data_IF_193157268050
#
_entry.id   IF_193157268050
#
_cell.length_a   1.000
_cell.length_b   1.000
_cell.length_c   1.000
_cell.angle_alpha   90.00
_cell.angle_beta   90.00
_cell.angle_gamma   90.00
#
_symmetry.space_group_name_H-M   'P 1'
#
loop_
_entity.id
_entity.type
_entity.pdbx_description
1 polymer ?
#
# COMPACT_ATOMS: atom_id res chain seq x y z
N UNK A 1 23.62 10.27 -67.46
CA UNK A 1 23.95 11.19 -66.87
C UNK A 1 24.72 10.56 -65.61
N UNK A 2 26.45 10.81 -65.60
CA UNK A 2 26.95 9.80 -64.99
C UNK A 2 27.52 10.60 -63.03
N UNK A 3 27.93 9.85 -62.21
CA UNK A 3 28.00 9.70 -61.18
C UNK A 3 29.48 11.05 -60.78
N UNK A 4 29.84 11.16 -59.56
CA UNK A 4 31.05 11.56 -59.07
C UNK A 4 31.82 10.80 -57.69
N UNK A 5 32.16 9.66 -58.38
CA UNK A 5 33.24 9.20 -57.54
C UNK A 5 34.75 10.11 -57.47
N UNK A 6 35.46 10.14 -56.31
CA UNK A 6 36.80 9.74 -56.45
C UNK A 6 37.07 9.30 -54.75
N UNK A 7 37.92 7.72 -55.10
CA UNK A 7 39.13 7.60 -55.44
C UNK A 7 40.34 8.44 -54.63
N UNK A 8 41.17 7.80 -54.32
CA UNK A 8 41.83 6.34 -54.67
C UNK A 8 42.75 6.39 -53.16
N UNK A 9 42.40 5.15 -52.50
CA UNK A 9 44.06 4.75 -51.49
C UNK A 9 45.15 4.74 -51.67
N UNK A 10 46.33 3.62 -51.22
CA UNK A 10 46.37 3.72 -49.88
C UNK A 10 48.11 4.21 -49.54
N UNK A 11 49.24 4.59 -48.67
CA UNK A 11 50.75 3.93 -48.46
C UNK A 11 50.72 3.67 -46.88
N UNK A 12 51.60 2.46 -46.81
CA UNK A 12 51.95 2.02 -45.65
C UNK A 12 53.16 1.97 -45.30
N UNK A 13 53.46 1.73 -44.15
CA UNK A 13 54.75 1.26 -43.22
C UNK A 13 55.60 2.68 -42.44
N UNK A 14 56.17 1.74 -41.04
CA UNK A 14 57.52 1.71 -40.47
C UNK A 14 57.18 2.25 -39.29
N UNK A 15 57.48 1.41 -38.31
CA UNK A 15 57.84 1.75 -36.74
C UNK A 15 59.06 2.70 -36.62
N UNK A 16 59.01 3.50 -36.22
CA UNK A 16 60.41 3.88 -34.95
C UNK A 16 60.26 4.85 -34.11
N UNK A 17 60.48 3.93 -32.89
CA UNK A 17 60.78 4.16 -31.17
C UNK A 17 61.16 5.85 -31.50
N UNK A 18 60.83 6.74 -30.07
CA UNK A 18 61.76 8.26 -29.78
C UNK A 18 61.11 7.95 -28.53
N UNK A 19 62.11 7.57 -27.51
CA UNK A 19 61.90 7.76 -25.64
C UNK A 19 61.66 8.88 -25.81
N UNK A 20 60.37 9.50 -24.93
CA UNK A 20 60.60 10.81 -24.59
C UNK A 20 60.74 10.39 -22.68
N UNK A 21 61.62 11.00 -22.20
CA UNK A 21 61.37 10.77 -20.49
C UNK A 21 60.35 12.17 -20.15
N UNK A 22 59.22 11.58 -20.04
CA UNK A 22 58.40 11.95 -18.78
C UNK A 22 58.31 11.93 -17.61
N UNK A 23 58.59 12.85 -16.86
CA UNK A 23 58.18 12.73 -15.62
C UNK A 23 57.32 12.65 -15.06
N UNK A 24 57.51 11.03 -13.93
CA UNK A 24 55.97 10.96 -13.50
C UNK A 24 56.22 11.66 -12.31
N UNK A 25 55.37 12.78 -12.11
CA UNK A 25 54.25 12.95 -11.28
C UNK A 25 53.24 12.17 -10.78
N UNK A 26 53.65 11.53 -10.36
CA UNK A 26 52.39 10.49 -9.52
C UNK A 26 51.65 11.68 -8.53
N UNK A 27 50.51 12.22 -9.02
CA UNK A 27 49.47 12.47 -8.69
C UNK A 27 49.26 11.90 -7.86
N UNK A 28 49.15 12.01 -6.51
CA UNK A 28 48.55 11.31 -5.58
C UNK A 28 47.03 11.90 -5.57
N UNK A 29 45.99 11.34 -6.29
CA UNK A 29 44.60 11.48 -5.88
C UNK A 29 44.50 11.38 -4.90
N UNK A 30 43.96 12.20 -3.91
CA UNK A 30 43.42 11.81 -2.40
C UNK A 30 42.10 11.00 -2.56
N UNK A 31 41.91 9.88 -2.26
CA UNK A 31 41.08 8.84 -2.12
C UNK A 31 39.96 9.64 -1.24
N UNK A 32 38.90 10.80 -1.82
CA UNK A 32 38.49 11.11 -1.41
C UNK A 32 36.99 10.83 -1.38
N UNK A 33 37.12 9.36 -1.60
CA UNK A 33 35.86 8.03 -1.31
C UNK A 33 35.32 7.37 -0.46
N UNK A 34 35.92 7.92 0.78
CA UNK A 34 35.54 7.28 2.09
C UNK A 34 35.20 8.04 3.58
N UNK A 35 35.52 9.23 3.20
CA UNK A 35 35.31 10.31 4.37
C UNK A 35 33.77 10.87 4.73
N UNK A 36 33.35 11.04 2.63
CA UNK A 36 32.36 11.50 2.54
C UNK A 36 31.03 10.55 2.51
N UNK A 37 31.40 9.09 2.26
CA UNK A 37 30.40 8.16 2.53
C UNK A 37 29.35 8.03 3.84
N UNK A 38 30.58 8.08 4.96
CA UNK A 38 30.08 7.83 6.61
C UNK A 38 29.10 9.45 6.65
N UNK A 39 29.79 9.81 6.76
CA UNK A 39 29.28 12.04 6.71
C UNK A 39 27.64 11.63 5.92
N UNK A 40 27.70 11.38 4.81
CA UNK A 40 26.25 11.21 4.00
C UNK A 40 25.52 10.05 4.39
N UNK A 41 25.86 8.99 4.63
CA UNK A 41 25.20 8.26 5.41
C UNK A 41 24.28 8.33 6.73
N UNK A 42 25.36 8.65 7.38
CA UNK A 42 24.80 9.74 8.84
C UNK A 42 23.51 10.83 8.38
N UNK A 43 23.71 11.48 7.56
CA UNK A 43 22.80 12.62 7.14
C UNK A 43 21.15 12.11 6.59
N UNK A 44 21.96 11.24 5.68
CA UNK A 44 20.60 10.52 5.20
C UNK A 44 19.54 10.11 6.42
N UNK A 45 20.29 9.34 7.27
CA UNK A 45 19.43 8.80 8.35
C UNK A 45 19.39 9.74 8.83
N UNK A 46 20.17 11.31 9.66
CA UNK A 46 18.59 12.14 10.30
C UNK A 46 18.00 12.64 9.37
N UNK A 47 18.08 12.77 8.22
CA UNK A 47 16.93 13.13 7.47
C UNK A 47 15.46 12.03 7.54
N UNK A 48 16.01 11.11 7.28
CA UNK A 48 14.70 9.58 8.08
C UNK A 48 14.07 10.25 9.19
N UNK A 49 15.19 9.92 10.20
CA UNK A 49 14.84 10.29 11.83
C UNK A 49 13.50 11.79 11.17
N UNK A 50 14.46 13.01 11.04
CA UNK A 50 13.57 14.15 10.64
C UNK A 50 12.22 13.81 9.98
N UNK A 51 12.04 12.81 9.41
CA UNK A 51 10.96 12.71 8.79
C UNK A 51 9.97 11.71 9.54
N UNK A 52 10.49 10.68 10.06
CA UNK A 52 9.63 10.10 11.18
C UNK A 52 8.59 11.11 12.51
N UNK A 53 9.85 11.99 12.53
CA UNK A 53 9.28 12.93 13.55
C UNK A 53 8.63 13.63 12.94
N UNK A 54 8.44 14.31 12.10
CA UNK A 54 7.75 15.19 11.51
C UNK A 54 6.34 14.56 11.07
N UNK A 55 6.57 12.98 10.65
CA UNK A 55 5.02 12.16 10.46
C UNK A 55 4.04 12.06 11.54
N UNK A 56 5.50 11.70 12.93
CA UNK A 56 4.34 11.67 14.34
C UNK A 56 3.78 12.70 14.76
N UNK A 57 4.40 13.92 14.34
CA UNK A 57 3.09 15.55 14.90
C UNK A 57 2.57 15.74 13.53
N UNK A 58 2.21 15.18 12.71
CA UNK A 58 1.39 15.50 11.76
C UNK A 58 2.05 17.24 10.85
N UNK A 59 3.07 17.20 11.01
CA UNK A 59 4.05 18.56 10.61
C UNK A 59 3.73 18.28 8.57
N UNK A 60 2.64 18.47 8.10
CA UNK A 60 3.30 18.44 6.70
C UNK A 60 3.59 19.63 6.00
N UNK A 61 4.30 20.96 6.64
CA UNK A 61 5.46 22.12 6.23
C UNK A 61 6.88 21.13 6.15
N UNK A 62 7.06 20.18 7.43
CA UNK A 62 8.24 19.61 8.23
C UNK A 62 8.32 18.64 7.21
N UNK A 63 7.37 17.96 6.69
CA UNK A 63 7.83 16.62 5.66
C UNK A 63 7.66 16.87 4.41
N UNK A 64 7.05 18.02 3.98
CA UNK A 64 7.28 18.94 2.39
C UNK A 64 8.76 18.91 2.39
N UNK A 65 9.27 19.79 3.09
CA UNK A 65 10.59 20.17 3.41
C UNK A 65 11.74 19.42 3.04
N UNK A 66 11.65 18.00 3.32
CA UNK A 66 12.38 16.95 3.27
C UNK A 66 12.42 15.97 1.57
N UNK A 67 11.18 16.53 0.90
CA UNK A 67 11.21 16.54 -0.87
C UNK A 67 11.82 17.10 -1.46
N UNK A 68 12.32 16.75 -2.63
CA UNK A 68 12.95 17.80 -3.57
C UNK A 68 11.19 18.11 -4.66
N UNK A 69 11.81 19.04 -4.89
CA UNK A 69 10.24 20.04 -5.63
C UNK A 69 9.35 19.39 -6.73
N UNK A 70 10.11 18.35 -7.56
CA UNK A 70 9.33 16.70 -8.31
C UNK A 70 9.36 15.98 -7.54
N UNK A 71 9.83 15.29 -6.74
CA UNK A 71 9.75 14.14 -6.06
C UNK A 71 8.03 14.22 -5.53
N UNK A 72 8.36 12.55 -5.83
CA UNK A 72 6.92 11.67 -6.00
C UNK A 72 6.70 10.34 -4.98
N UNK A 73 5.40 9.99 -4.88
CA UNK A 73 5.34 8.65 -4.23
C UNK A 73 4.47 7.95 -5.05
N UNK A 74 4.85 6.62 -5.36
CA UNK A 74 4.20 5.40 -5.86
C UNK A 74 3.35 4.34 -4.47
N UNK A 75 2.56 4.30 -4.23
CA UNK A 75 1.67 3.41 -3.48
C UNK A 75 1.95 2.14 -3.74
N UNK A 76 1.78 1.08 -2.95
CA UNK A 76 1.46 -0.43 -3.30
C UNK A 76 0.67 -0.71 -4.39
N UNK A 77 -0.32 0.16 -4.53
CA UNK A 77 -1.07 0.05 -5.42
C UNK A 77 -1.10 0.52 -7.12
N UNK A 78 0.41 1.54 -7.62
CA UNK A 78 0.87 2.13 -8.51
C UNK A 78 0.13 3.34 -8.58
N UNK A 79 -0.69 3.92 -7.61
CA UNK A 79 -0.86 5.66 -7.49
C UNK A 79 0.38 6.35 -7.90
N UNK A 80 0.54 7.31 -8.11
CA UNK A 80 1.96 8.47 -8.56
C UNK A 80 1.17 9.80 -7.78
N UNK A 81 1.47 10.41 -6.80
CA UNK A 81 1.34 10.78 -5.97
C UNK A 81 2.52 11.93 -6.23
N UNK A 82 2.31 13.61 -5.98
CA UNK A 82 3.55 14.59 -5.52
C UNK A 82 3.98 14.39 -3.88
N UNK A 83 5.20 14.24 -3.87
CA UNK A 83 5.19 13.88 -2.54
C UNK A 83 5.02 15.20 -1.76
N UNK A 84 5.58 15.93 -2.32
CA UNK A 84 5.54 17.34 -0.92
C UNK A 84 4.28 17.92 -1.08
N UNK A 85 3.38 17.64 -2.23
CA UNK A 85 1.61 18.06 -2.25
C UNK A 85 0.94 17.36 -1.09
N UNK A 86 1.57 15.64 -1.12
CA UNK A 86 0.53 14.66 -0.49
C UNK A 86 0.53 15.00 0.97
N UNK A 87 1.89 15.42 1.44
CA UNK A 87 2.10 15.33 3.27
C UNK A 87 2.23 16.76 2.91
N UNK A 88 2.04 18.00 2.17
CA UNK A 88 1.89 19.68 2.76
C UNK A 88 0.46 19.95 3.24
N UNK A 89 -0.43 19.13 3.31
CA UNK A 89 -1.91 19.08 3.46
C UNK A 89 -1.76 18.41 5.21
N UNK A 90 -1.06 17.92 5.63
CA UNK A 90 -1.27 17.60 6.84
C UNK A 90 -0.78 18.74 7.92
N UNK A 91 -1.68 18.64 8.86
CA UNK A 91 -1.74 19.81 10.36
C UNK A 91 -1.93 19.23 11.28
N UNK A 92 -0.35 19.55 12.19
CA UNK A 92 -0.20 19.29 13.71
C UNK A 92 -1.86 19.54 13.96
N UNK A 93 -1.90 18.24 15.08
CA UNK A 93 -2.86 18.22 16.24
C UNK A 93 -2.67 19.79 16.93
N UNK A 94 -3.80 20.23 16.89
CA UNK A 94 -4.00 21.35 18.03
C UNK A 94 -3.97 20.96 19.91
N UNK A 95 -3.01 22.22 20.43
CA UNK A 95 -2.55 21.47 21.73
C UNK A 95 -3.77 21.67 22.55
N UNK A 96 -3.86 19.94 23.05
CA UNK A 96 -5.09 19.59 24.11
C UNK A 96 -6.15 19.10 23.07
N UNK A 97 -6.11 18.96 21.47
CA UNK A 97 -6.63 17.72 21.19
C UNK A 97 -6.50 16.03 21.68
N UNK A 98 -7.74 15.45 21.63
CA UNK A 98 -7.42 14.63 21.55
C UNK A 98 -6.63 13.50 20.48
N UNK A 99 -5.29 13.35 20.04
CA UNK A 99 -4.75 13.23 18.61
C UNK A 99 -5.21 12.21 18.42
N UNK A 100 -6.51 12.74 17.01
CA UNK A 100 -6.78 11.79 15.98
C UNK A 100 -6.05 10.14 16.16
N UNK A 101 -7.10 9.55 16.40
CA UNK A 101 -5.72 7.96 16.13
C UNK A 101 -4.80 7.93 15.31
N UNK A 102 -3.42 8.13 15.37
CA UNK A 102 -2.86 8.51 14.36
C UNK A 102 -2.36 6.58 14.33
N UNK A 103 -1.62 5.96 12.80
CA UNK A 103 -1.11 4.67 13.06
C UNK A 103 0.59 4.53 13.84
N UNK A 104 1.04 4.01 14.36
CA UNK A 104 1.81 3.47 14.77
C UNK A 104 2.77 3.13 13.67
N UNK A 105 3.76 3.84 13.37
CA UNK A 105 4.95 3.57 12.18
C UNK A 105 6.05 3.13 12.37
N UNK A 106 6.53 1.71 12.35
CA UNK A 106 7.93 1.30 12.49
C UNK A 106 8.61 0.90 11.28
N UNK A 107 10.01 1.72 11.32
CA UNK A 107 10.81 1.72 10.22
C UNK A 107 11.52 0.10 10.13
N UNK A 108 12.25 -0.84 9.82
CA UNK A 108 12.82 -1.65 10.28
C UNK A 108 14.49 -2.23 8.72
N UNK A 109 15.32 -2.42 9.23
CA UNK A 109 15.99 -3.75 8.48
C UNK A 109 16.21 -2.37 7.28
N UNK A 110 16.77 -1.46 7.76
CA UNK A 110 16.76 -0.53 6.34
C UNK A 110 18.86 -0.52 6.25
N UNK A 111 18.66 -0.56 4.65
CA UNK A 111 20.05 -0.91 3.65
C UNK A 111 19.77 0.60 3.11
N UNK A 112 20.96 1.25 3.11
CA UNK A 112 21.44 2.64 2.10
C UNK A 112 22.80 1.63 1.24
N UNK A 113 22.17 2.19 -0.01
CA UNK A 113 23.28 1.71 -1.32
C UNK A 113 23.47 3.13 -1.71
N UNK A 114 24.87 3.56 -1.94
CA UNK A 114 24.62 4.40 -2.86
C UNK A 114 24.82 4.42 -4.11
N UNK A 115 24.39 5.15 -5.07
CA UNK A 115 24.76 4.86 -6.46
C UNK A 115 25.02 5.76 -7.21
N UNK A 116 25.68 6.96 -6.81
CA UNK A 116 26.52 8.39 -7.30
C UNK A 116 26.89 8.52 -5.71
N UNK A 117 27.64 9.62 -5.77
CA UNK A 117 27.88 10.86 -4.90
C UNK A 117 26.87 11.51 -4.08
N UNK A 118 26.03 11.61 -5.02
CA UNK A 118 24.80 12.59 -4.93
C UNK A 118 23.57 12.10 -4.75
N UNK A 119 23.58 10.61 -4.95
CA UNK A 119 22.16 9.40 -5.21
C UNK A 119 22.64 8.37 -4.07
N UNK A 120 21.44 8.05 -3.35
CA UNK A 120 21.61 6.97 -2.49
C UNK A 120 20.02 6.18 -2.61
N UNK A 121 20.02 4.80 -2.75
CA UNK A 121 19.41 4.06 -2.36
C UNK A 121 18.47 3.04 -1.18
N UNK A 122 17.76 3.68 -0.31
CA UNK A 122 17.60 2.97 0.79
C UNK A 122 16.28 2.20 0.62
N UNK A 123 16.59 1.58 0.82
CA UNK A 123 15.57 -0.07 1.23
C UNK A 123 15.26 -0.29 2.41
N UNK A 124 14.27 -0.75 2.92
CA UNK A 124 13.37 -1.08 4.17
C UNK A 124 12.58 -1.67 4.03
N UNK A 125 11.89 -2.24 5.48
CA UNK A 125 10.95 -2.78 5.35
C UNK A 125 9.79 -1.69 6.59
N UNK A 126 8.45 -1.59 6.56
CA UNK A 126 7.57 -0.96 7.59
C UNK A 126 6.64 -1.49 8.05
N UNK A 127 6.12 -1.54 9.16
CA UNK A 127 5.09 -2.20 10.09
C UNK A 127 4.23 -0.84 10.83
N UNK A 128 3.19 -0.75 10.34
CA UNK A 128 2.29 0.36 10.36
C UNK A 128 1.21 -0.70 10.97
N UNK A 129 0.75 0.05 12.86
CA UNK A 129 -0.55 -0.31 13.55
C UNK A 129 -1.52 0.70 13.15
N UNK A 130 -2.65 0.12 12.69
CA UNK A 130 -3.72 1.57 12.55
C UNK A 130 -4.53 1.71 13.89
N UNK A 131 -5.16 2.43 13.99
CA UNK A 131 -5.22 2.94 15.30
C UNK A 131 -5.97 1.80 15.80
N UNK A 132 -6.81 1.31 16.84
CA UNK A 132 -7.23 0.85 17.40
C UNK A 132 -6.89 -0.50 17.62
N UNK A 133 -6.28 -1.18 16.49
CA UNK A 133 -5.87 -2.65 16.14
C UNK A 133 -4.38 -2.96 16.93
N UNK A 134 -3.54 -4.27 17.15
CA UNK A 134 -2.61 -4.42 17.62
C UNK A 134 -1.83 -5.11 16.77
N UNK A 135 -2.17 -6.25 15.36
CA UNK A 135 -1.64 -6.52 14.69
C UNK A 135 -0.83 -5.29 13.64
N UNK A 136 0.49 -5.42 13.39
CA UNK A 136 1.24 -4.72 12.41
C UNK A 136 0.79 -5.23 10.77
N UNK A 137 0.02 -4.04 9.68
CA UNK A 137 0.43 -4.11 8.22
C UNK A 137 1.99 -4.14 7.96
N UNK A 138 2.30 -5.49 7.37
CA UNK A 138 3.32 -5.28 6.95
C UNK A 138 3.85 -4.80 5.21
N UNK A 139 4.76 -3.59 4.88
CA UNK A 139 5.14 -2.62 3.82
C UNK A 139 6.55 -3.00 3.62
N UNK A 140 6.90 -3.43 2.47
CA UNK A 140 8.44 -2.71 2.00
C UNK A 140 8.43 -1.35 1.24
N UNK A 141 9.72 -0.50 1.27
CA UNK A 141 9.87 0.47 0.70
C UNK A 141 10.97 0.83 0.21
N UNK A 142 11.16 1.40 -0.79
CA UNK A 142 12.75 1.82 -1.33
C UNK A 142 12.68 3.38 -1.48
N UNK A 143 13.35 4.19 -0.88
CA UNK A 143 13.35 5.75 -0.79
C UNK A 143 14.73 5.80 -1.56
N UNK A 144 14.77 7.05 -2.59
CA UNK A 144 15.58 7.38 -3.09
C UNK A 144 15.83 9.32 -2.50
N UNK A 145 17.08 8.70 -2.22
CA UNK A 145 17.76 9.97 -1.52
C UNK A 145 18.79 10.67 -3.05
N UNK A 146 18.12 11.89 -2.93
CA UNK A 146 19.33 12.87 -3.97
C UNK A 146 19.70 14.39 -3.06
N UNK A 147 20.91 14.60 -3.50
CA UNK A 147 21.89 15.88 -3.08
C UNK A 147 21.08 16.87 -3.14
N UNK A 148 20.36 17.52 -2.89
CA UNK A 148 19.33 18.94 -3.60
C UNK A 148 19.86 20.16 -2.81
N UNK A 149 20.00 21.15 -3.53
CA UNK A 149 20.79 22.47 -2.38
C UNK A 149 21.57 22.35 -1.30
N UNK A 150 22.70 21.42 -1.52
CA UNK A 150 23.57 20.94 -0.34
C UNK A 150 22.89 19.87 0.75
N UNK A 151 21.79 19.19 0.60
CA UNK A 151 21.30 18.57 1.73
C UNK A 151 20.38 17.09 0.96
N UNK A 152 20.39 16.18 1.52
CA UNK A 152 19.78 15.21 1.34
C UNK A 152 18.11 15.23 1.30
N UNK A 153 17.60 15.22 0.29
CA UNK A 153 16.12 15.24 0.07
C UNK A 153 15.31 13.89 -0.42
N UNK A 154 14.51 13.40 0.00
CA UNK A 154 13.76 12.41 -0.86
C UNK A 154 13.40 13.14 -2.01
N UNK A 155 13.54 12.01 -3.34
CA UNK A 155 13.19 12.27 -5.14
C UNK A 155 12.00 11.53 -5.06
N UNK A 156 12.37 10.39 -4.52
CA UNK A 156 11.25 8.77 -4.99
C UNK A 156 10.80 8.06 -3.46
N UNK A 157 9.67 7.90 -3.22
CA UNK A 157 9.35 6.83 -2.17
C UNK A 157 8.40 5.48 -3.02
N UNK A 158 9.08 4.37 -3.16
CA UNK A 158 8.12 3.21 -3.92
C UNK A 158 7.75 2.29 -2.57
N UNK A 159 6.51 2.39 -2.43
CA UNK A 159 5.98 1.43 -1.73
C UNK A 159 5.15 -0.05 -2.05
N UNK A 160 5.80 -1.06 -1.33
CA UNK A 160 5.23 -2.22 -1.90
C UNK A 160 4.67 -3.32 -0.58
N UNK A 161 3.50 -3.91 -0.65
CA UNK A 161 3.08 -4.87 0.14
C UNK A 161 4.38 -5.69 0.46
N UNK A 162 4.61 -5.73 1.90
CA UNK A 162 5.33 -6.87 2.93
C UNK A 162 4.34 -8.25 2.61
N UNK A 163 5.47 -9.32 2.93
CA UNK A 163 4.69 -10.50 2.95
C UNK A 163 4.86 -9.92 4.75
N UNK A 164 3.04 -10.53 5.00
CA UNK A 164 2.65 -10.71 6.24
C UNK A 164 3.20 -11.77 6.84
N UNK A 165 4.06 -11.67 7.97
CA UNK A 165 4.11 -12.97 9.00
C UNK A 165 3.11 -14.37 8.73
N UNK A 166 3.37 -15.74 8.38
CA UNK A 166 2.85 -16.76 8.19
C UNK A 166 2.18 -16.65 9.37
N UNK A 167 0.69 -16.54 9.63
CA UNK A 167 0.15 -17.14 10.84
C UNK A 167 -0.27 -18.14 10.33
N UNK A 168 -0.80 -19.25 11.61
CA UNK A 168 -1.61 -20.13 11.39
C UNK A 168 -2.96 -19.88 10.85
N UNK A 169 -3.29 -19.32 10.02
CA UNK A 169 -4.55 -18.29 8.83
C UNK A 169 -4.47 -19.84 7.98
N UNK A 170 -5.17 -20.42 8.48
CA UNK A 170 -6.05 -21.23 7.03
C UNK A 170 -7.05 -20.66 6.51
N UNK A 171 -7.88 -20.95 5.13
CA UNK A 171 -8.90 -20.71 4.63
C UNK A 171 -10.07 -21.31 5.75
N UNK A 172 -9.62 -22.26 5.85
CA UNK A 172 -11.03 -22.93 6.98
C UNK A 172 -11.31 -21.93 8.06
N UNK A 173 -10.85 -21.21 8.76
CA UNK A 173 -10.50 -20.17 9.52
C UNK A 173 -12.34 -19.20 9.26
N UNK A 174 -12.51 -19.14 7.98
CA UNK A 174 -13.46 -18.30 7.10
C UNK A 174 -14.55 -19.13 7.13
N UNK A 175 -14.64 -20.52 7.76
CA UNK A 175 -15.97 -21.13 7.69
C UNK A 175 -17.42 -20.52 7.90
N UNK A 176 -16.89 -19.23 8.84
CA UNK A 176 -18.20 -18.66 9.84
C UNK A 176 -18.58 -17.72 8.52
N UNK A 177 -18.16 -17.46 7.83
CA UNK A 177 -18.66 -16.60 6.61
C UNK A 177 -19.82 -17.28 5.61
N UNK A 178 -19.83 -18.61 5.82
CA UNK A 178 -20.91 -19.54 5.10
C UNK A 178 -22.06 -19.39 5.29
N UNK A 179 -22.94 -19.21 4.13
CA UNK A 179 -24.73 -18.90 4.59
C UNK A 179 -25.09 -17.81 4.29
N UNK A 180 -26.31 -17.52 3.96
CA UNK A 180 -26.87 -16.43 3.62
C UNK A 180 -27.06 -15.17 5.08
N UNK A 181 -26.41 -13.91 4.83
CA UNK A 181 -26.98 -12.93 5.09
C UNK A 181 -26.88 -11.66 5.00
N UNK A 182 -27.71 -10.66 5.82
CA UNK A 182 -28.76 -9.41 5.29
C UNK A 182 -28.15 -8.56 6.34
N UNK A 183 -28.30 -7.42 5.85
CA UNK A 183 -27.39 -6.32 6.71
C UNK A 183 -28.98 -5.62 7.71
N UNK A 184 -28.30 -5.13 8.87
CA UNK A 184 -29.39 -4.67 9.87
C UNK A 184 -29.35 -3.86 10.13
N UNK A 185 -30.28 -3.02 10.70
CA UNK A 185 -30.09 -1.30 11.10
C UNK A 185 -29.71 -1.83 12.66
N UNK A 186 -28.19 -0.99 13.30
CA UNK A 186 -28.07 -0.84 13.87
C UNK A 186 -28.40 0.46 14.34
N UNK A 187 -29.51 1.10 14.55
CA UNK A 187 -30.25 2.35 15.19
C UNK A 187 -30.59 2.44 16.42
N UNK A 188 -29.74 2.88 16.97
CA UNK A 188 -29.43 3.32 18.71
C UNK A 188 -29.35 4.76 18.57
N UNK A 189 -29.35 5.16 17.56
CA UNK A 189 -29.97 6.76 16.98
C UNK A 189 -30.72 7.14 15.82
N UNK A 190 -32.23 7.37 16.65
CA UNK A 190 -32.90 7.52 16.03
C UNK A 190 -32.88 8.74 14.62
N UNK A 191 -32.30 8.48 13.39
CA UNK A 191 -32.46 8.56 12.41
C UNK A 191 -33.11 8.00 11.21
N UNK A 192 -33.83 8.25 10.28
CA UNK A 192 -35.04 7.78 9.44
C UNK A 192 -34.27 6.71 8.64
N UNK A 193 -34.92 5.36 8.32
CA UNK A 193 -34.91 4.07 7.94
C UNK A 193 -34.49 4.15 6.39
N UNK A 194 -34.25 5.95 5.49
CA UNK A 194 -33.75 5.52 4.46
C UNK A 194 -32.60 6.08 3.86
N UNK A 195 -31.76 5.81 4.72
CA UNK A 195 -30.26 6.18 4.63
C UNK A 195 -29.08 5.06 4.08
N UNK A 196 -29.39 3.98 4.18
CA UNK A 196 -28.67 2.81 4.08
C UNK A 196 -29.25 1.90 3.03
N UNK A 197 -28.38 1.34 2.21
CA UNK A 197 -28.29 0.24 1.37
C UNK A 197 -28.91 -1.09 1.51
N UNK A 198 -29.86 -1.83 1.45
CA UNK A 198 -29.82 -3.11 1.43
C UNK A 198 -28.60 -4.09 0.65
N UNK A 199 -28.15 -4.78 1.59
CA UNK A 199 -27.45 -5.62 1.16
C UNK A 199 -27.82 -7.24 1.52
N UNK A 200 -27.71 -7.47 0.68
CA UNK A 200 -27.93 -9.49 0.38
C UNK A 200 -26.33 -10.15 0.36
N UNK A 201 -26.28 -11.33 1.14
CA UNK A 201 -24.89 -11.67 0.65
C UNK A 201 -25.20 -13.18 0.94
N UNK A 202 -24.76 -14.20 0.17
CA UNK A 202 -24.55 -15.30 0.19
C UNK A 202 -23.13 -16.06 0.01
N UNK A 203 -22.83 -16.71 1.27
CA UNK A 203 -21.47 -17.13 0.45
C UNK A 203 -21.59 -19.13 1.01
N UNK A 204 -20.73 -19.69 0.03
CA UNK A 204 -20.54 -20.86 0.14
C UNK A 204 -18.94 -21.35 -0.02
N UNK A 205 -18.78 -23.04 0.27
CA UNK A 205 -17.30 -22.97 -0.29
C UNK A 205 -17.36 -23.68 -1.83
N UNK A 206 -16.88 -23.74 -2.59
CA UNK A 206 -16.57 -24.07 -3.72
C UNK A 206 -16.83 -25.52 -3.26
N UNK A 207 -16.72 -26.73 -4.62
CA UNK A 207 -17.21 -27.70 -4.52
C UNK A 207 -15.88 -28.95 -3.52
N UNK A 208 -14.27 -28.37 -4.02
CA UNK A 208 -13.19 -28.63 -3.79
C UNK A 208 -12.90 -28.34 -2.47
N UNK A 209 -13.74 -26.98 -1.56
CA UNK A 209 -13.01 -26.02 -0.55
C UNK A 209 -11.78 -25.72 -0.60
N UNK A 210 -11.20 -25.19 -2.44
CA UNK A 210 -10.73 -24.64 -2.18
C UNK A 210 -10.59 -22.71 -1.99
N UNK A 211 -12.29 -22.48 -2.46
CA UNK A 211 -12.42 -21.50 -2.39
C UNK A 211 -13.67 -21.23 -1.38
N UNK A 212 -13.85 -19.73 -0.58
CA UNK A 212 -15.30 -19.58 -0.89
C UNK A 212 -15.07 -18.49 -1.58
N UNK A 213 -16.81 -18.92 -1.82
CA UNK A 213 -17.42 -17.72 -3.56
C UNK A 213 -18.59 -17.09 -2.68
N UNK A 214 -18.53 -15.55 -2.51
CA UNK A 214 -19.36 -15.25 -2.03
C UNK A 214 -20.13 -13.77 -2.86
N UNK A 215 -21.45 -14.21 -3.06
CA UNK A 215 -22.17 -13.43 -4.10
C UNK A 215 -23.33 -11.94 -2.88
N UNK A 216 -22.88 -10.84 -3.57
CA UNK A 216 -23.70 -9.67 -2.96
C UNK A 216 -24.44 -9.09 -3.59
N UNK A 217 -25.50 -9.05 -3.07
CA UNK A 217 -26.87 -8.10 -3.60
C UNK A 217 -27.13 -6.60 -3.39
N UNK A 218 -26.37 -5.42 -3.90
CA UNK A 218 -26.41 -4.18 -2.98
C UNK A 218 -27.09 -3.43 -3.99
N UNK A 219 -28.33 -3.18 -2.70
CA UNK A 219 -29.63 -2.08 -3.51
C UNK A 219 -28.93 -0.52 -3.19
N UNK A 220 -28.90 0.32 -3.85
CA UNK A 220 -28.85 1.76 -2.80
C UNK A 220 -29.57 2.33 -2.31
N UNK A 221 -29.99 2.95 -1.21
CA UNK A 221 -30.82 3.81 -0.41
C UNK A 221 -32.06 4.38 -1.50
N UNK A 222 -33.21 4.40 -1.46
CA UNK A 222 -34.34 4.92 -2.59
C UNK A 222 -34.18 4.30 -3.89
N UNK A 223 -33.68 3.39 -4.16
CA UNK A 223 -33.33 2.82 -5.91
C UNK A 223 -34.07 1.51 -5.62
N UNK A 224 -34.83 1.25 -7.08
CA UNK A 224 -35.46 0.43 -7.38
C UNK A 224 -34.47 -1.18 -7.33
N UNK A 225 -35.29 -2.22 -7.22
CA UNK A 225 -34.18 -3.19 -6.90
C UNK A 225 -33.55 -4.18 -8.20
N UNK A 226 -34.26 -3.45 -9.47
CA UNK A 226 -33.04 -3.30 -10.95
C UNK A 226 -31.68 -2.78 -11.14
N UNK A 227 -31.71 -1.37 -10.22
CA UNK A 227 -30.64 -0.72 -9.92
C UNK A 227 -29.48 -1.09 -8.96
N UNK A 228 -29.50 -2.61 -8.27
CA UNK A 228 -28.83 -3.39 -7.07
C UNK A 228 -27.75 -3.71 -7.87
N UNK A 229 -26.44 -3.83 -7.65
CA UNK A 229 -25.30 -3.55 -7.94
C UNK A 229 -24.76 -5.52 -7.09
N UNK A 230 -24.72 -5.92 -8.37
CA UNK A 230 -24.06 -7.64 -8.06
C UNK A 230 -22.74 -7.69 -7.91
N UNK A 231 -22.51 -8.12 -7.04
CA UNK A 231 -20.53 -8.25 -6.72
C UNK A 231 -20.73 -9.56 -6.16
N UNK A 232 -19.48 -10.13 -7.33
CA UNK A 232 -19.15 -11.67 -7.35
C UNK A 232 -17.64 -11.44 -5.95
N UNK A 233 -17.53 -12.87 -5.05
CA UNK A 233 -16.07 -12.41 -4.62
C UNK A 233 -15.58 -13.67 -4.21
N UNK A 234 -14.50 -14.34 -4.57
CA UNK A 234 -13.80 -14.80 -4.40
C UNK A 234 -12.81 -15.17 -3.03
N UNK A 235 -12.45 -15.89 -2.17
CA UNK A 235 -11.29 -16.05 -0.76
C UNK A 235 -11.10 -17.54 -1.10
N UNK A 236 -9.28 -17.42 -1.03
CA UNK A 236 -8.88 -18.48 -1.48
C UNK A 236 -7.35 -18.29 -0.71
N UNK A 237 -6.53 -19.79 -0.33
CA UNK A 237 -5.40 -19.41 0.06
C UNK A 237 -4.27 -19.11 -1.47
N UNK A 238 -3.46 -18.02 -1.35
CA UNK A 238 -2.69 -17.97 -1.96
C UNK A 238 -0.85 -19.04 -1.34
N UNK A 239 -0.65 -19.92 -2.42
CA UNK A 239 0.61 -20.62 -1.96
C UNK A 239 2.03 -19.57 -1.81
N UNK A 240 1.65 -18.87 -3.05
CA UNK A 240 2.81 -18.03 -3.46
C UNK A 240 3.31 -17.10 -2.49
N UNK A 241 2.00 -16.57 -1.72
CA UNK A 241 2.38 -15.57 -1.13
C UNK A 241 2.10 -16.00 0.97
N UNK A 242 1.71 -17.02 0.78
CA UNK A 242 1.72 -18.27 1.60
C UNK A 242 0.08 -16.84 3.00
N UNK A 243 -0.62 -16.36 2.36
CA UNK A 243 -1.78 -15.98 3.00
C UNK A 243 -3.19 -16.15 1.87
N UNK A 244 -3.87 -15.57 2.90
CA UNK A 244 -5.88 -15.63 2.08
C UNK A 244 -5.53 -14.41 1.38
N UNK A 245 -6.02 -14.13 -0.21
CA UNK A 245 -6.01 -13.66 -0.96
C UNK A 245 -8.20 -13.60 -1.29
N UNK A 246 -8.19 -12.31 -1.91
CA UNK A 246 -9.77 -12.62 -2.47
C UNK A 246 -10.07 -11.84 -3.40
N UNK A 247 -10.92 -11.91 -4.46
CA UNK A 247 -10.99 -11.26 -5.67
C UNK A 247 -12.26 -10.95 -6.21
N UNK A 248 -12.45 -9.49 -5.97
CA UNK A 248 -13.88 -9.31 -6.15
C UNK A 248 -14.17 -8.34 -7.91
N UNK A 249 -15.45 -8.85 -8.11
CA UNK A 249 -16.07 -8.45 -9.65
C UNK A 249 -17.24 -7.73 -9.30
N UNK A 250 -17.56 -6.65 -9.64
CA UNK A 250 -18.46 -5.69 -9.92
C UNK A 250 -19.36 -5.48 -10.73
N UNK A 251 -20.95 -5.93 -11.30
CA UNK A 251 -21.65 -5.74 -11.81
C UNK A 251 -21.62 -4.56 -13.28
N UNK A 252 -21.41 -3.38 -12.58
CA UNK A 252 -20.98 -1.95 -12.66
C UNK A 252 -19.24 -1.92 -13.52
N UNK A 253 -18.49 -3.32 -13.87
CA UNK A 253 -17.32 -3.33 -14.03
C UNK A 253 -15.88 -2.88 -13.21
N UNK A 254 -16.58 -2.87 -12.06
CA UNK A 254 -15.39 -2.54 -11.11
C UNK A 254 -14.79 -3.55 -10.60
N UNK A 255 -13.63 -3.57 -10.20
CA UNK A 255 -13.03 -5.01 -9.44
C UNK A 255 -12.25 -4.76 -8.92
N UNK A 256 -11.44 -5.83 -8.02
CA UNK A 256 -10.57 -5.63 -6.92
C UNK A 256 -9.82 -6.89 -6.15
N UNK A 257 -8.71 -6.89 -5.26
CA UNK A 257 -8.63 -7.84 -4.79
C UNK A 257 -7.98 -7.36 -3.44
N UNK A 258 -7.61 -8.15 -2.41
CA UNK A 258 -7.08 -8.25 -0.95
C UNK A 258 -6.65 -9.36 -0.29
N UNK A 259 -5.73 -8.57 0.43
CA UNK A 259 -4.81 -9.90 1.59
C UNK A 259 -5.66 -10.00 2.87
N UNK A 260 -5.79 -10.71 3.16
CA UNK A 260 -6.20 -11.07 4.61
C UNK A 260 -5.19 -11.05 5.87
N UNK A 261 -5.82 -10.66 6.65
CA UNK A 261 -5.32 -11.45 7.90
C UNK A 261 -5.92 -11.17 9.04
N UNK A 262 -5.75 -11.82 10.31
CA UNK A 262 -5.92 -11.90 11.63
C UNK A 262 -5.77 -10.78 12.59
N UNK A 263 -6.75 -10.14 13.03
CA UNK A 263 -6.25 -9.01 14.36
C UNK A 263 -7.25 -9.32 15.56
N UNK A 264 -6.92 -9.47 16.73
CA UNK A 264 -7.12 -9.60 18.02
C UNK A 264 -8.99 -10.12 17.78
N UNK A 265 -9.10 -11.42 16.69
CA UNK A 265 -10.41 -12.25 17.04
C UNK A 265 -11.06 -11.31 15.40
N UNK A 266 -10.68 -10.54 15.17
CA UNK A 266 -11.14 -10.00 13.49
C UNK A 266 -10.39 -10.34 12.31
N UNK A 267 -10.76 -10.44 11.03
CA UNK A 267 -10.10 -10.27 10.24
C UNK A 267 -10.38 -9.05 9.47
N UNK A 268 -8.74 -8.91 8.77
CA UNK A 268 -8.80 -7.45 8.44
C UNK A 268 -8.76 -7.75 6.78
N UNK A 269 -8.99 -6.89 5.85
CA UNK A 269 -8.80 -7.46 4.33
C UNK A 269 -8.81 -6.24 3.87
N UNK A 270 -7.65 -6.07 3.62
CA UNK A 270 -6.43 -4.59 2.58
C UNK A 270 -6.56 -5.08 1.43
N UNK A 271 -7.75 -4.14 0.95
CA UNK A 271 -8.36 -4.38 -0.80
C UNK A 271 -7.74 -3.04 -1.45
N UNK A 272 -7.90 -3.39 -2.80
CA UNK A 272 -7.60 -2.39 -3.71
C UNK A 272 -8.64 -2.78 -5.06
N UNK A 273 -8.95 -1.23 -5.23
CA UNK A 273 -10.26 -1.85 -6.05
C UNK A 273 -10.15 -0.99 -7.43
N UNK A 274 -10.44 -0.90 -8.38
CA UNK A 274 -10.46 -0.12 -9.31
C UNK A 274 -12.05 0.38 -9.77
N UNK A 275 -12.63 1.43 -9.67
CA UNK A 275 -14.02 1.44 -10.10
C UNK A 275 -13.93 1.78 -11.30
N UNK A 276 -15.61 1.67 -12.02
CA UNK A 276 -16.25 1.96 -13.10
C UNK A 276 -15.54 3.35 -13.91
N UNK A 277 -15.11 4.00 -13.68
CA UNK A 277 -14.51 5.31 -13.98
C UNK A 277 -12.91 5.21 -14.07
N UNK A 278 -12.05 3.97 -13.33
CA UNK A 278 -10.65 4.03 -13.72
C UNK A 278 -10.34 4.39 -12.78
N UNK A 279 -10.60 4.92 -11.68
CA UNK A 279 -10.25 5.51 -10.47
C UNK A 279 -9.92 4.18 -9.73
N UNK A 280 -8.71 4.39 -8.91
CA UNK A 280 -8.50 3.66 -7.65
C UNK A 280 -8.50 3.81 -6.31
N UNK A 281 -9.27 2.75 -5.68
CA UNK A 281 -9.16 3.02 -3.92
C UNK A 281 -8.45 1.64 -3.23
N UNK A 282 -8.07 2.08 -2.49
CA UNK A 282 -7.58 0.99 -1.31
C UNK A 282 -8.37 1.42 0.30
N UNK A 283 -8.61 0.71 0.88
CA UNK A 283 -9.19 0.43 2.27
C UNK A 283 -8.92 -0.97 3.03
N UNK A 284 -9.14 -0.97 4.34
CA UNK A 284 -8.82 -1.79 5.19
C UNK A 284 -10.26 -2.20 5.55
N UNK A 285 -10.75 -3.50 5.53
CA UNK A 285 -12.13 -3.80 6.09
C UNK A 285 -11.78 -5.00 6.63
N UNK A 286 -12.58 -4.50 8.24
CA UNK A 286 -12.67 -4.98 9.22
C UNK A 286 -13.88 -6.24 9.58
N UNK A 287 -13.44 -7.36 9.74
CA UNK A 287 -14.47 -8.07 9.87
C UNK A 287 -14.71 -8.79 11.31
N UNK A 288 -15.78 -8.26 12.34
CA UNK A 288 -15.35 -8.84 14.11
C UNK A 288 -16.72 -9.57 14.38
N UNK A 289 -16.55 -10.94 13.90
CA UNK A 289 -17.57 -12.12 13.74
C UNK A 289 -17.94 -11.94 15.36
N UNK A 290 -18.90 -12.24 16.03
CA UNK A 290 -19.75 -12.52 17.62
C UNK A 290 -19.54 -13.70 17.85
N UNK A 291 -19.15 -14.89 16.84
CA UNK A 291 -18.90 -16.40 16.93
C UNK A 291 -20.44 -17.27 16.98
N UNK A 292 -21.22 -16.47 16.40
CA UNK A 292 -22.65 -17.27 16.11
C UNK A 292 -23.38 -16.53 15.42
N UNK A 293 -24.08 -15.62 14.68
CA UNK A 293 -24.93 -15.53 13.62
C UNK A 293 -25.08 -13.70 12.99
N UNK A 294 -23.90 -12.77 13.87
CA UNK A 294 -23.72 -11.41 14.17
C UNK A 294 -21.96 -11.49 13.60
N UNK A 295 -22.04 -10.21 12.25
CA UNK A 295 -20.54 -10.14 11.76
C UNK A 295 -20.84 -8.38 11.72
N UNK A 296 -20.23 -7.59 12.25
CA UNK A 296 -19.53 -6.08 12.03
C UNK A 296 -18.72 -6.17 11.13
N UNK A 297 -19.13 -5.14 10.00
CA UNK A 297 -18.35 -5.04 8.99
C UNK A 297 -17.72 -3.39 8.68
N UNK A 298 -16.48 -3.09 8.86
CA UNK A 298 -15.92 -2.03 8.97
C UNK A 298 -15.25 -1.64 7.55
N UNK A 299 -15.40 -0.72 6.81
CA UNK A 299 -14.69 -0.01 6.05
C UNK A 299 -13.57 1.25 6.53
N UNK A 300 -12.68 1.31 6.09
CA UNK A 300 -11.64 2.53 6.91
C UNK A 300 -10.93 3.26 5.21
N UNK A 301 -10.88 4.05 4.16
CA UNK A 301 -9.88 4.61 2.97
C UNK A 301 -8.56 4.45 4.27
N UNK A 302 -7.67 4.30 3.38
CA UNK A 302 -6.28 4.35 3.92
C UNK A 302 -5.49 5.33 3.24
N UNK A 303 -5.65 5.86 2.30
CA UNK A 303 -5.39 7.39 1.95
C UNK A 303 -5.51 8.57 2.71
N UNK A 304 -4.45 9.20 2.94
CA UNK A 304 -4.40 10.82 3.33
C UNK A 304 -4.29 11.63 2.70
N UNK A 305 -5.32 12.57 1.90
CA UNK A 305 -5.06 13.41 0.87
C UNK A 305 -5.74 13.41 0.15
N UNK A 306 -6.93 12.56 -0.44
CA UNK A 306 -8.21 12.44 -0.89
C UNK A 306 -9.20 12.42 -0.50
N UNK A 307 -10.56 13.04 -0.74
CA UNK A 307 -11.62 12.90 0.08
C UNK A 307 -11.68 11.93 1.03
N UNK A 308 -11.71 12.49 2.39
CA UNK A 308 -12.46 11.66 3.60
C UNK A 308 -13.30 11.00 2.78
N UNK A 309 -13.73 9.47 2.81
CA UNK A 309 -14.33 8.70 2.59
C UNK A 309 -14.90 8.21 3.81
N UNK A 310 -16.51 8.16 4.54
CA UNK A 310 -16.64 8.48 5.78
C UNK A 310 -16.65 6.84 6.14
N UNK A 311 -16.25 6.83 6.87
CA UNK A 311 -15.83 5.02 7.55
C UNK A 311 -17.32 4.25 7.56
N UNK A 312 -17.08 3.27 6.83
CA UNK A 312 -18.70 2.59 6.62
C UNK A 312 -19.01 1.77 7.44
N UNK A 313 -19.62 1.31 8.85
CA UNK A 313 -19.75 0.62 9.49
C UNK A 313 -21.30 -0.09 9.18
N UNK A 314 -21.43 -1.40 8.73
CA UNK A 314 -22.60 -2.49 8.89
C UNK A 314 -22.78 -3.65 9.82
N UNK A 315 -23.78 -4.04 10.10
CA UNK A 315 -23.61 -5.06 10.96
C UNK A 315 -24.57 -5.84 9.79
N UNK A 316 -24.11 -7.64 9.62
CA UNK A 316 -24.58 -8.29 9.09
C UNK A 316 -25.04 -9.27 9.64
N UNK A 317 -26.24 -9.97 9.97
CA UNK A 317 -27.04 -10.67 10.56
C UNK A 317 -27.20 -12.32 9.39
N UNK A 318 -26.71 -13.40 10.05
CA UNK A 318 -26.88 -14.35 9.47
C UNK A 318 -28.49 -15.00 9.69
N UNK A 319 -29.07 -15.50 8.28
CA UNK A 319 -30.21 -16.12 8.17
C UNK A 319 -30.61 -17.13 8.99
N UNK A 320 -31.54 -18.05 9.58
CA UNK A 320 -31.36 -19.07 10.44
C UNK A 320 -31.07 -20.31 9.18
N UNK A 321 -30.67 -21.24 9.99
CA UNK A 321 -30.41 -22.85 9.05
C UNK A 321 -29.62 -22.53 7.64
N UNK A 322 -28.30 -21.10 7.42
CA UNK A 322 -27.97 -21.25 6.34
C UNK A 322 -26.49 -21.33 6.98
N UNK A 323 -25.89 -21.49 8.33
CA UNK A 323 -24.77 -21.82 8.50
C UNK A 323 -24.12 -23.20 8.09
N UNK A 324 -23.12 -23.23 8.13
CA UNK A 324 -22.00 -24.56 8.41
C UNK A 324 -23.04 -25.54 9.50
N UNK A 325 -23.16 -26.76 9.24
CA UNK A 325 -24.01 -27.47 9.93
C UNK A 325 -22.98 -28.06 10.77
N UNK A 326 -23.04 -28.16 12.08
CA UNK A 326 -22.13 -28.44 13.20
C UNK A 326 -22.67 -30.19 13.22
N UNK A 327 -21.58 -30.72 12.25
CA UNK A 327 -22.36 -32.44 11.71
C UNK A 327 -21.34 -32.84 10.05
N UNK A 328 -20.83 -32.28 9.70
CA UNK A 328 -19.93 -32.35 9.25
C UNK A 328 -18.35 -32.40 9.02
N UNK A 329 -17.94 -32.85 9.70
CA UNK A 329 -16.61 -33.24 10.18
C UNK A 329 -15.83 -34.11 9.74
#
# INVERSE_FOLDING_TARGET
MPPFLESHSPRKVISLLHAFFALAIAAVMPATGRADVAADTKAIQDAGQAYKAALERGDGKALAALWTPDGDIVDAVGNVMKGRDTVSVLEPAAEGDAKPGQPEIAVRETKLRFIDADVALEDGTVEVVPPGHTAPLHGRFSATWVRHEGSWKLAALREARGDEASGDETLALLDWMVGDWTLVDDATTGKPVSSKPKIEVSTRWNPQRTFLIRDMKITPPGAAADAAIQVTQRIGWDPLSKSIRSWVFSSDGGHGEAVWSRDDGSWVARTTAVLPDGSQTSSLNIYSYDGKDKCVWRSLPTHVGGEHMPQVKITLVRKPGTGVTEGAR
#
